data_IF_866917830663
#
_entry.id   IF_866917830663
#
_cell.length_a   1.000
_cell.length_b   1.000
_cell.length_c   1.000
_cell.angle_alpha   90.00
_cell.angle_beta   90.00
_cell.angle_gamma   90.00
#
_symmetry.space_group_name_H-M   'P 1'
#
loop_
_entity.id
_entity.type
_entity.pdbx_description
1 polymer ?
#
# COMPACT_ATOMS: atom_id res chain seq x y z
N UNK A 1 12.62 10.68 -6.82
CA UNK A 1 10.91 10.67 -6.17
C UNK A 1 10.58 9.91 -7.53
N UNK A 2 9.62 9.42 -7.22
CA UNK A 2 8.56 8.51 -8.11
C UNK A 2 7.09 9.20 -8.38
N UNK A 3 6.81 8.96 -9.40
CA UNK A 3 5.65 9.60 -10.09
C UNK A 3 4.77 8.47 -10.10
N UNK A 4 3.26 8.94 -9.62
CA UNK A 4 2.14 7.99 -8.89
C UNK A 4 1.37 7.93 -10.06
N UNK A 5 1.13 8.82 -11.19
CA UNK A 5 0.55 8.35 -12.58
C UNK A 5 -0.01 6.63 -12.84
N UNK A 6 1.53 6.43 -12.51
CA UNK A 6 1.77 5.42 -13.33
C UNK A 6 0.87 4.13 -12.38
N UNK A 7 0.67 4.57 -10.64
CA UNK A 7 0.19 3.55 -9.90
C UNK A 7 -1.26 3.81 -9.36
N UNK A 8 -2.24 4.54 -9.88
CA UNK A 8 -3.15 5.06 -9.98
C UNK A 8 -4.05 4.84 -10.86
N UNK A 9 -5.34 4.49 -10.77
CA UNK A 9 -6.26 3.46 -12.03
C UNK A 9 -6.74 5.14 -12.60
N UNK A 10 -7.06 6.11 -12.73
CA UNK A 10 -7.14 7.41 -13.16
C UNK A 10 -6.03 7.91 -13.72
N UNK A 11 -4.72 7.14 -14.10
CA UNK A 11 -3.29 7.74 -14.85
C UNK A 11 -3.22 8.89 -13.94
N UNK A 12 -3.19 9.64 -13.21
CA UNK A 12 -2.81 11.42 -12.66
C UNK A 12 -2.22 10.97 -11.24
N UNK A 13 -1.43 11.53 -10.69
CA UNK A 13 -0.75 11.58 -9.79
C UNK A 13 0.92 12.39 -9.77
N UNK A 14 0.95 13.75 -9.10
CA UNK A 14 2.34 13.91 -8.78
C UNK A 14 3.46 13.30 -8.61
N UNK A 15 4.53 13.61 -7.94
CA UNK A 15 5.46 12.51 -6.91
C UNK A 15 5.48 12.26 -5.70
N UNK A 16 5.44 10.99 -5.48
CA UNK A 16 5.82 10.88 -3.88
C UNK A 16 7.36 11.07 -3.62
N UNK A 17 7.05 11.83 -2.26
CA UNK A 17 8.50 11.90 -1.81
C UNK A 17 9.56 10.84 -1.73
N UNK A 18 8.64 9.81 -0.75
CA UNK A 18 9.33 8.69 -0.97
C UNK A 18 8.28 7.04 -1.30
N UNK A 19 8.63 6.08 -2.00
CA UNK A 19 7.72 5.25 -2.47
C UNK A 19 8.24 4.16 -1.60
N UNK A 20 7.37 3.87 -0.92
CA UNK A 20 8.00 2.38 -0.41
C UNK A 20 7.25 1.14 -0.76
N UNK A 21 7.68 0.22 -1.13
CA UNK A 21 7.00 -1.38 -1.35
C UNK A 21 7.64 -2.14 -0.50
N UNK A 22 7.29 -2.87 0.40
CA UNK A 22 7.21 -3.82 1.43
C UNK A 22 7.08 -5.01 0.62
N UNK A 23 8.56 -6.00 1.34
CA UNK A 23 7.91 -7.29 0.25
C UNK A 23 7.37 -8.06 0.92
N UNK A 24 7.41 -8.05 2.16
CA UNK A 24 6.49 -8.44 3.22
C UNK A 24 6.12 -8.15 4.53
N UNK A 25 5.49 -8.50 5.46
CA UNK A 25 5.28 -8.18 6.62
C UNK A 25 6.14 -7.62 7.66
N UNK A 26 7.39 -7.91 7.79
CA UNK A 26 8.77 -7.91 8.53
C UNK A 26 9.62 -6.92 7.92
N UNK A 27 9.32 -6.27 6.45
CA UNK A 27 9.79 -4.98 6.20
C UNK A 27 8.94 -3.77 6.39
N UNK A 28 7.79 -3.95 6.13
CA UNK A 28 6.36 -3.48 6.82
C UNK A 28 6.38 -2.54 8.28
N UNK A 29 6.50 -4.14 8.84
CA UNK A 29 6.82 -3.59 10.74
C UNK A 29 7.89 -2.78 10.76
N UNK A 30 9.11 -3.02 10.53
CA UNK A 30 10.55 -2.68 10.49
C UNK A 30 10.41 -0.89 9.84
N UNK A 31 9.79 -0.82 8.81
CA UNK A 31 9.58 0.66 8.54
C UNK A 31 8.80 1.53 9.37
N UNK A 32 7.18 1.19 10.14
CA UNK A 32 6.40 1.90 11.26
C UNK A 32 6.99 1.52 12.15
N UNK A 33 8.16 0.79 12.83
CA UNK A 33 8.86 0.76 14.07
C UNK A 33 9.98 1.82 13.93
N UNK A 34 10.63 1.85 12.93
CA UNK A 34 12.16 3.06 12.69
C UNK A 34 11.49 4.50 12.11
N UNK A 35 9.97 4.33 11.48
CA UNK A 35 9.85 6.06 10.98
C UNK A 35 9.75 7.00 12.18
N UNK A 36 10.30 8.31 11.96
CA UNK A 36 10.05 8.99 12.93
C UNK A 36 8.34 9.11 12.45
N UNK A 37 8.09 9.96 13.93
CA UNK A 37 6.58 10.35 13.94
C UNK A 37 5.56 11.39 13.26
N UNK A 38 6.95 12.23 12.55
CA UNK A 38 6.50 13.51 11.77
C UNK A 38 6.26 13.80 10.77
N UNK A 39 7.18 12.33 10.29
CA UNK A 39 7.03 12.08 8.74
C UNK A 39 5.84 11.69 8.52
N UNK A 40 4.68 12.13 7.67
CA UNK A 40 3.73 11.63 6.90
C UNK A 40 3.50 10.50 6.42
N UNK A 41 2.66 9.35 7.08
CA UNK A 41 2.67 8.49 5.92
C UNK A 41 1.09 7.75 5.56
N UNK A 42 1.63 7.63 3.99
CA UNK A 42 -0.04 7.48 3.55
C UNK A 42 0.18 5.80 2.87
N UNK A 43 -0.62 5.24 2.70
CA UNK A 43 -1.10 3.95 2.03
C UNK A 43 -1.66 3.82 0.90
N UNK A 44 -0.90 3.52 -0.55
CA UNK A 44 -1.44 3.30 -1.60
C UNK A 44 -1.56 1.62 -1.58
N UNK A 45 -3.44 1.39 -2.65
CA UNK A 45 -3.49 -0.37 -2.93
C UNK A 45 -2.98 0.03 -4.17
N UNK A 46 -4.40 -0.64 -5.04
CA UNK A 46 -4.06 -0.47 -6.06
C UNK A 46 -4.83 0.76 -7.09
N UNK A 47 -4.82 1.74 -5.92
CA UNK A 47 -5.05 3.27 -6.43
C UNK A 47 -6.69 3.25 -7.40
N UNK A 48 -7.11 2.51 -7.24
CA UNK A 48 -8.44 2.46 -8.32
C UNK A 48 -9.57 3.33 -7.71
N UNK A 49 -9.24 4.49 -6.62
CA UNK A 49 -10.28 4.94 -5.23
C UNK A 49 -9.60 6.40 -4.95
N UNK A 50 -8.61 6.53 -5.73
CA UNK A 50 -7.91 8.05 -5.09
C UNK A 50 -7.67 8.77 -6.25
N UNK A 51 -7.53 10.63 -6.42
CA UNK A 51 -6.90 11.45 -7.05
C UNK A 51 -6.02 11.85 -6.62
N UNK A 52 -4.51 12.20 -6.95
CA UNK A 52 -3.38 12.64 -6.38
C UNK A 52 -3.32 13.86 -7.02
N UNK A 53 -3.43 14.87 -6.23
CA UNK A 53 -3.25 16.08 -7.14
C UNK A 53 -1.54 16.26 -7.59
N UNK A 54 -1.73 17.10 -8.89
CA UNK A 54 -0.14 16.95 -9.68
C UNK A 54 0.82 17.62 -8.30
N UNK A 55 1.02 18.29 -7.28
CA UNK A 55 1.56 18.80 -6.36
C UNK A 55 2.35 17.10 -5.50
N UNK A 56 1.88 15.88 -5.87
CA UNK A 56 2.18 14.90 -5.65
C UNK A 56 1.95 14.68 -3.53
N UNK A 57 2.94 13.95 -2.76
CA UNK A 57 2.55 13.53 -1.90
C UNK A 57 3.80 13.22 -0.61
N UNK A 58 3.72 14.30 -0.01
CA UNK A 58 5.01 14.48 0.84
C UNK A 58 4.74 13.14 2.20
N UNK A 59 5.96 13.06 2.67
CA UNK A 59 6.23 12.07 3.23
C UNK A 59 6.47 10.63 2.44
N UNK A 60 6.25 9.30 3.09
CA UNK A 60 6.64 7.95 2.82
C UNK A 60 4.83 7.36 2.15
N UNK A 61 4.75 6.97 0.75
CA UNK A 61 3.41 6.81 0.34
C UNK A 61 4.25 4.98 0.46
N UNK A 62 3.08 4.75 1.11
CA UNK A 62 3.85 2.79 1.30
C UNK A 62 2.69 1.94 0.70
N UNK A 63 2.75 1.46 -0.94
CA UNK A 63 2.31 0.88 -1.70
C UNK A 63 2.35 -0.89 -1.27
N UNK A 64 0.98 -1.21 -1.13
CA UNK A 64 0.66 -2.33 -0.63
C UNK A 64 0.51 -3.48 -2.17
N UNK A 65 1.52 -4.19 -2.46
CA UNK A 65 1.24 -5.00 -4.04
C UNK A 65 2.10 -6.49 -3.53
N UNK A 66 2.47 -7.19 -4.40
CA UNK A 66 2.61 -8.20 -4.04
C UNK A 66 1.70 -9.37 -3.54
N UNK A 67 3.21 -9.68 -2.42
CA UNK A 67 2.81 -10.53 -1.34
C UNK A 67 1.54 -10.18 -0.40
N UNK A 68 0.76 -8.74 -0.69
CA UNK A 68 -0.37 -8.29 0.48
C UNK A 68 -1.62 -8.47 -0.33
N UNK A 69 -1.05 -8.75 -1.64
CA UNK A 69 -2.59 -8.96 -2.30
C UNK A 69 -2.58 -10.58 -2.52
N UNK A 70 -1.95 -11.40 -1.72
CA UNK A 70 -2.19 -13.57 -2.06
C UNK A 70 -3.10 -13.42 -1.30
N UNK A 71 -4.16 -14.21 -1.63
CA UNK A 71 -5.43 -15.39 -0.97
C UNK A 71 -4.99 -16.42 -1.34
N UNK A 72 -4.97 -17.16 0.65
CA UNK A 72 -5.08 -18.02 1.62
C UNK A 72 -6.21 -18.90 1.57
N UNK A 73 -6.53 -19.88 1.15
CA UNK A 73 -7.12 -20.74 1.70
C UNK A 73 -7.33 -21.40 2.68
N UNK A 74 -7.82 -21.29 4.29
CA UNK A 74 -8.14 -21.75 5.31
C UNK A 74 -9.08 -23.14 5.94
N UNK A 75 -9.97 -22.91 5.55
CA UNK A 75 -11.22 -23.54 5.11
C UNK A 75 -11.95 -23.34 4.11
N UNK A 76 -13.17 -24.22 3.76
CA UNK A 76 -13.93 -24.41 2.41
C UNK A 76 -14.65 -22.79 2.31
N UNK A 77 -14.73 -22.06 3.45
CA UNK A 77 -15.57 -20.55 3.27
C UNK A 77 -14.78 -19.71 3.95
N UNK A 78 -13.61 -20.67 4.38
CA UNK A 78 -12.46 -19.13 4.80
C UNK A 78 -11.28 -18.61 4.23
N UNK A 79 -11.06 -17.11 3.75
CA UNK A 79 -9.93 -17.41 2.99
C UNK A 79 -8.88 -16.63 3.75
N UNK A 80 -7.91 -16.32 3.71
CA UNK A 80 -7.05 -15.32 4.49
C UNK A 80 -6.65 -14.11 2.91
N UNK A 81 -6.86 -13.12 3.27
CA UNK A 81 -6.33 -12.03 2.48
C UNK A 81 -5.20 -11.18 2.93
N UNK A 82 -4.21 -10.86 2.70
CA UNK A 82 -2.94 -10.28 3.24
C UNK A 82 -2.82 -10.58 4.32
N UNK A 83 -3.36 -11.58 5.42
CA UNK A 83 -3.41 -12.07 6.86
C UNK A 83 -4.71 -11.17 7.55
N UNK A 84 -5.81 -10.97 6.92
CA UNK A 84 -7.32 -10.63 7.05
C UNK A 84 -8.00 -11.95 6.86
N UNK A 85 -8.54 -12.52 7.89
CA UNK A 85 -9.69 -13.72 8.02
C UNK A 85 -10.78 -13.07 7.46
N UNK A 86 -11.51 -13.32 6.33
CA UNK A 86 -12.34 -13.53 5.63
C UNK A 86 -13.48 -14.06 5.71
N UNK A 87 -14.53 -14.41 6.39
CA UNK A 87 -15.51 -15.37 5.90
C UNK A 87 -16.51 -15.51 4.91
N UNK A 88 -16.86 -15.98 3.96
CA UNK A 88 -17.55 -16.02 2.86
C UNK A 88 -18.77 -16.42 3.62
N UNK A 89 -19.93 -15.72 3.24
CA UNK A 89 -21.25 -15.77 3.69
C UNK A 89 -21.85 -16.49 2.59
#
# INVERSE_FOLDING_TARGET
MADLDKLTWFGVGGPAEWLFEPADIEDLKLLLKRCPKEIPIQVLGAGSNILIRDGGIRGITIKLSGFFTKINFYQPHKILLGRVLVTLM
#
